data_IF_738778396354
#
_entry.id   IF_738778396354
#
_cell.length_a   1.000
_cell.length_b   1.000
_cell.length_c   1.000
_cell.angle_alpha   90.00
_cell.angle_beta   90.00
_cell.angle_gamma   90.00
#
_symmetry.space_group_name_H-M   'P 1'
#
loop_
_entity.id
_entity.type
_entity.pdbx_description
1 polymer ?
#
# COMPACT_ATOMS: atom_id res chain seq x y z
N UNK A 1 -17.85 8.98 -14.81
CA UNK A 1 -16.88 7.80 -14.68
C UNK A 1 -16.44 8.05 -13.21
N UNK A 2 -17.06 6.75 -12.34
CA UNK A 2 -16.98 6.89 -10.98
C UNK A 2 -15.15 6.17 -10.88
N UNK A 3 -14.30 7.25 -9.99
CA UNK A 3 -13.26 6.73 -10.25
C UNK A 3 -13.00 5.39 -9.61
N UNK A 4 -12.12 4.34 -9.80
CA UNK A 4 -12.45 2.78 -9.59
C UNK A 4 -11.38 3.00 -8.16
N UNK A 5 -10.52 4.30 -8.18
CA UNK A 5 -10.46 4.43 -6.89
C UNK A 5 -11.16 4.18 -5.34
N UNK A 6 -12.24 4.70 -5.82
CA UNK A 6 -13.12 4.97 -4.83
C UNK A 6 -13.97 4.15 -3.58
N UNK A 7 -13.85 2.62 -4.53
CA UNK A 7 -14.28 1.36 -4.01
C UNK A 7 -13.19 0.58 -3.43
N UNK A 8 -11.64 1.08 -2.93
CA UNK A 8 -10.32 0.56 -2.27
C UNK A 8 -10.54 0.56 -0.80
N UNK A 9 -10.50 2.05 -1.02
CA UNK A 9 -10.60 2.12 0.72
C UNK A 9 -12.30 1.63 1.48
N UNK A 10 -11.76 1.03 2.25
CA UNK A 10 -13.19 0.63 2.98
C UNK A 10 -13.81 1.94 4.31
N UNK A 11 -15.05 2.09 4.39
CA UNK A 11 -15.41 2.75 5.56
C UNK A 11 -14.21 2.94 6.62
N UNK A 12 -14.03 4.19 7.41
CA UNK A 12 -13.30 3.98 8.71
C UNK A 12 -11.74 3.55 8.32
N UNK A 13 -11.32 3.15 7.39
CA UNK A 13 -9.79 2.81 7.17
C UNK A 13 -9.52 3.84 7.78
N UNK A 14 -8.05 3.45 8.70
CA UNK A 14 -6.85 4.18 8.69
C UNK A 14 -5.59 3.79 8.57
N UNK A 15 -4.38 4.37 8.24
CA UNK A 15 -3.25 3.82 7.85
C UNK A 15 -2.33 5.17 7.84
N UNK A 16 -1.05 4.86 9.09
CA UNK A 16 -0.71 5.91 9.48
C UNK A 16 0.90 5.42 9.22
N UNK A 17 2.23 5.90 8.88
CA UNK A 17 3.23 5.67 9.23
C UNK A 17 4.23 6.58 9.72
N UNK A 18 5.48 5.46 10.08
CA UNK A 18 6.26 6.24 11.24
C UNK A 18 7.80 5.60 10.96
N UNK A 19 8.93 6.79 10.48
CA UNK A 19 9.96 6.11 10.71
C UNK A 19 10.73 5.71 12.09
N UNK A 20 11.31 4.78 12.59
CA UNK A 20 11.86 3.93 13.79
C UNK A 20 13.13 3.31 13.38
N UNK A 21 14.49 4.07 13.58
CA UNK A 21 15.43 3.43 13.76
C UNK A 21 16.00 2.83 12.46
N UNK A 22 15.58 3.77 11.18
CA UNK A 22 16.29 3.30 9.70
C UNK A 22 14.90 2.26 9.31
N UNK A 23 13.59 1.90 10.23
CA UNK A 23 13.11 0.78 9.47
C UNK A 23 11.76 1.71 9.39
N UNK A 24 10.77 1.63 8.49
CA UNK A 24 9.65 2.30 7.76
C UNK A 24 8.15 1.36 8.57
N UNK A 25 7.81 1.75 9.45
CA UNK A 25 6.62 1.46 10.23
C UNK A 25 5.03 1.64 9.75
N UNK A 26 4.66 0.76 9.34
CA UNK A 26 2.97 1.29 9.04
C UNK A 26 2.06 0.55 9.78
N UNK A 27 1.22 1.10 10.08
CA UNK A 27 0.58 0.87 10.76
C UNK A 27 -0.96 1.37 10.55
N UNK A 28 -2.22 0.71 11.07
CA UNK A 28 -3.24 0.87 10.40
C UNK A 28 -4.52 0.08 11.23
N UNK A 29 -5.63 0.70 10.87
CA UNK A 29 -6.65 0.00 11.78
C UNK A 29 -6.89 -1.54 11.28
N UNK A 30 -8.28 -2.45 11.31
CA UNK A 30 -8.54 -3.69 10.57
C UNK A 30 -8.87 -3.31 9.31
N UNK A 31 -9.65 -2.11 9.21
CA UNK A 31 -10.27 -1.51 7.50
C UNK A 31 -9.04 -0.73 6.82
N UNK A 32 -8.15 -0.54 7.63
CA UNK A 32 -6.78 0.25 6.77
C UNK A 32 -6.05 -1.13 6.35
N UNK A 33 -6.10 -1.89 6.99
CA UNK A 33 -4.54 -3.03 6.79
C UNK A 33 -5.50 -4.21 5.22
N UNK A 34 -6.84 -4.33 5.39
CA UNK A 34 -7.32 -4.89 4.07
C UNK A 34 -7.57 -3.95 2.98
N UNK A 35 -7.63 -2.28 3.28
CA UNK A 35 -7.47 -1.71 1.89
C UNK A 35 -5.90 -1.90 1.54
N UNK A 36 -5.42 -1.72 2.28
CA UNK A 36 -3.52 -2.09 1.73
C UNK A 36 -3.55 -3.30 1.40
N UNK A 37 -3.21 -4.40 1.89
CA UNK A 37 -3.71 -5.63 1.45
C UNK A 37 -4.13 -5.95 -0.07
N UNK A 38 -5.25 -5.51 -0.48
CA UNK A 38 -6.19 -5.66 -1.62
C UNK A 38 -5.41 -4.83 -2.62
N UNK A 39 -4.89 -3.63 -2.24
CA UNK A 39 -3.90 -2.09 -2.93
C UNK A 39 -2.89 -2.99 -3.21
N UNK A 40 -1.77 -4.04 -2.83
CA UNK A 40 -0.72 -4.44 -2.59
C UNK A 40 -1.58 -5.96 -3.75
N UNK A 41 -1.79 -6.30 -3.60
CA UNK A 41 -2.30 -7.58 -4.48
C UNK A 41 -2.56 -7.07 -5.75
N UNK A 42 -3.70 -6.26 -6.11
CA UNK A 42 -3.79 -5.27 -7.26
C UNK A 42 -2.41 -5.26 -7.88
N UNK A 43 -1.95 -4.35 -7.20
CA UNK A 43 -0.15 -3.85 -7.72
C UNK A 43 0.26 -4.81 -8.08
N UNK A 44 0.77 -6.13 -7.71
CA UNK A 44 1.35 -7.53 -7.64
C UNK A 44 0.83 -7.66 -8.96
N UNK A 45 -0.16 -7.75 -9.40
CA UNK A 45 -0.81 -7.88 -10.57
C UNK A 45 -0.26 -7.25 -12.11
N UNK A 46 -0.36 -6.19 -11.70
CA UNK A 46 0.62 -5.20 -12.45
C UNK A 46 1.43 -5.40 -13.61
N UNK A 47 1.74 -4.85 -14.82
CA UNK A 47 3.69 -4.58 -15.10
C UNK A 47 4.55 -4.10 -14.15
N UNK A 48 5.44 -4.45 -14.22
CA UNK A 48 7.10 -3.77 -13.53
C UNK A 48 6.64 -2.60 -14.10
N UNK A 49 7.15 -1.55 -13.16
CA UNK A 49 7.25 0.64 -13.09
C UNK A 49 5.98 0.85 -13.44
N UNK A 50 4.77 0.04 -13.06
CA UNK A 50 3.42 0.83 -12.58
C UNK A 50 3.53 1.03 -11.76
N UNK A 51 3.01 2.53 -11.73
CA UNK A 51 2.72 3.01 -10.31
C UNK A 51 1.06 3.87 -10.40
N UNK A 52 0.34 3.44 -9.09
CA UNK A 52 -0.69 3.25 -8.80
C UNK A 52 -0.45 4.97 -8.12
N UNK A 53 -1.59 5.72 -8.89
CA UNK A 53 -1.92 7.09 -8.00
C UNK A 53 -3.20 7.12 -7.22
N UNK A 54 -2.80 7.32 -6.00
CA UNK A 54 -4.45 7.11 -5.39
C UNK A 54 -5.11 8.58 -5.39
N UNK A 55 -4.48 9.82 -5.56
CA UNK A 55 -4.71 11.31 -5.94
C UNK A 55 -4.18 11.56 -6.97
N UNK A 56 -4.85 12.71 -7.83
CA UNK A 56 -4.57 13.55 -8.65
C UNK A 56 -3.00 14.34 -8.31
N UNK A 57 -1.61 14.27 -8.87
CA UNK A 57 -1.30 15.11 -7.96
C UNK A 57 -0.12 14.28 -7.77
N UNK A 58 -0.22 13.27 -6.67
CA UNK A 58 0.58 12.68 -5.60
C UNK A 58 1.74 11.66 -6.33
N UNK A 59 2.36 12.49 -7.23
CA UNK A 59 3.04 11.56 -8.00
C UNK A 59 4.77 12.06 -7.53
N UNK A 60 5.32 10.85 -6.67
CA UNK A 60 6.31 11.17 -6.11
C UNK A 60 7.36 10.31 -7.18
N UNK A 61 8.15 11.51 -8.59
CA UNK A 61 9.46 11.21 -8.94
C UNK A 61 10.37 11.00 -8.35
N UNK A 62 10.71 11.93 -7.25
CA UNK A 62 11.61 11.88 -6.99
C UNK A 62 11.46 11.27 -5.03
N UNK A 63 12.48 10.18 -4.85
CA UNK A 63 12.51 9.72 -3.15
C UNK A 63 11.60 8.57 -3.17
N UNK A 64 11.17 7.97 -4.07
CA UNK A 64 10.42 6.48 -4.52
C UNK A 64 11.08 5.58 -3.85
N UNK A 65 10.64 4.69 -3.33
CA UNK A 65 11.58 3.56 -2.60
C UNK A 65 11.47 2.04 -3.27
N UNK A 66 12.18 1.32 -3.77
CA UNK A 66 11.54 -0.09 -4.89
C UNK A 66 11.01 -0.59 -2.92
N UNK A 67 9.41 -1.39 -3.72
CA UNK A 67 8.74 -2.11 -2.43
C UNK A 67 8.51 -3.66 -2.85
N UNK A 68 9.55 -4.53 -2.24
CA UNK A 68 9.68 -5.58 -2.63
C UNK A 68 8.73 -6.35 -1.13
N UNK A 69 7.52 -6.92 -1.80
CA UNK A 69 6.38 -7.55 -1.05
C UNK A 69 7.13 -8.85 -1.09
N UNK A 70 6.96 -9.38 0.54
CA UNK A 70 7.82 -10.90 0.31
C UNK A 70 6.37 -11.24 1.11
N UNK A 71 5.72 -12.50 1.01
CA UNK A 71 4.70 -13.24 1.90
C UNK A 71 5.82 -14.18 2.34
N UNK A 72 5.97 -13.65 3.86
CA UNK A 72 6.51 -14.89 5.27
C UNK A 72 5.85 -15.59 5.12
N UNK A 73 5.60 -16.94 4.97
CA UNK A 73 4.91 -18.17 5.54
C UNK A 73 5.99 -17.95 7.24
N UNK A 74 5.20 -17.58 8.05
CA UNK A 74 5.48 -17.93 10.00
C UNK A 74 4.90 -19.04 9.83
N UNK A 75 5.62 -20.47 9.91
CA UNK A 75 5.40 -21.36 10.07
C UNK A 75 6.72 -22.21 10.09
N UNK A 76 7.51 -22.34 11.66
CA UNK A 76 8.78 -23.40 11.86
C UNK A 76 9.88 -22.56 12.03
N UNK A 77 10.60 -22.71 12.60
CA UNK A 77 10.68 -23.40 14.33
C UNK A 77 10.98 -22.22 15.12
#
# INVERSE_FOLDING_TARGET
MSNEFEQLWEDGATIDFREDNEVFILQGNAAGLRTLSRMLIDLSQRPHGVHQHLEDFSGLNLGSLPLILVHSDIAQI
#
